data_IF_498698152387
#
_entry.id   IF_498698152387
#
_cell.length_a   1.000
_cell.length_b   1.000
_cell.length_c   1.000
_cell.angle_alpha   90.00
_cell.angle_beta   90.00
_cell.angle_gamma   90.00
#
_symmetry.space_group_name_H-M   'P 1'
#
loop_
_entity.id
_entity.type
_entity.pdbx_description
1 polymer ?
#
# COMPACT_ATOMS: atom_id res chain seq x y z
N UNK A 1 13.31 -3.85 -18.90
CA UNK A 1 13.82 -5.31 -18.99
C UNK A 1 12.61 -6.33 -19.57
N UNK A 2 12.98 -6.39 -20.75
CA UNK A 2 12.46 -7.75 -21.57
C UNK A 2 12.54 -8.65 -21.66
N UNK A 3 13.20 -9.51 -20.32
CA UNK A 3 13.63 -10.72 -20.46
C UNK A 3 11.97 -11.67 -19.76
N UNK A 4 11.33 -10.72 -19.31
CA UNK A 4 10.38 -11.87 -18.66
C UNK A 4 8.92 -12.04 -19.20
N UNK A 5 8.76 -11.25 -20.63
CA UNK A 5 7.28 -10.90 -21.12
C UNK A 5 6.93 -9.34 -20.22
N UNK A 6 7.66 -8.69 -19.86
CA UNK A 6 6.74 -7.70 -19.09
C UNK A 6 7.50 -6.40 -19.59
N UNK A 7 6.26 -6.26 -21.09
CA UNK A 7 6.58 -4.53 -21.62
C UNK A 7 5.85 -3.65 -20.70
N UNK A 8 6.20 -3.07 -19.51
CA UNK A 8 5.72 -2.72 -18.81
C UNK A 8 5.56 -0.82 -19.10
N UNK A 9 4.58 -0.34 -19.42
CA UNK A 9 4.55 1.17 -20.15
C UNK A 9 4.04 1.81 -19.13
N UNK A 10 2.72 1.47 -17.90
CA UNK A 10 1.84 1.67 -17.45
C UNK A 10 1.50 1.20 -15.96
N UNK A 11 2.18 2.08 -14.76
CA UNK A 11 1.30 1.08 -13.47
C UNK A 11 0.93 2.19 -13.03
N UNK A 12 -0.60 1.31 -12.84
CA UNK A 12 -1.65 1.75 -11.92
C UNK A 12 -1.82 1.27 -10.72
N UNK A 13 -1.97 2.62 -9.73
CA UNK A 13 -2.30 1.89 -8.38
C UNK A 13 -3.68 2.11 -8.09
N UNK A 14 -4.81 1.56 -7.58
CA UNK A 14 -5.92 2.27 -7.15
C UNK A 14 -5.91 1.93 -5.52
N UNK A 15 -6.29 2.73 -5.31
CA UNK A 15 -6.08 2.59 -3.40
C UNK A 15 -7.42 2.85 -2.99
N UNK A 16 -8.10 1.84 -1.75
CA UNK A 16 -9.50 2.21 -1.28
C UNK A 16 -8.93 2.23 0.04
N UNK A 17 -9.09 3.17 0.54
CA UNK A 17 -8.64 3.69 1.97
C UNK A 17 -10.23 3.29 2.40
N UNK A 18 -9.71 3.12 3.82
CA UNK A 18 -10.00 2.64 5.58
C UNK A 18 -9.49 2.83 6.53
N UNK A 19 -10.48 3.59 7.77
CA UNK A 19 -9.86 3.79 8.90
C UNK A 19 -9.09 2.55 9.61
N UNK A 20 -7.76 2.67 9.59
CA UNK A 20 -6.57 2.07 9.91
C UNK A 20 -6.30 0.66 8.91
N UNK A 21 -6.56 1.34 7.35
CA UNK A 21 -6.01 0.35 6.59
C UNK A 21 -6.01 1.07 5.03
N UNK A 22 -5.66 -0.28 4.14
CA UNK A 22 -6.21 0.17 2.40
C UNK A 22 -6.55 -1.53 2.10
N UNK A 23 -7.03 -1.18 0.99
CA UNK A 23 -6.74 -2.20 -0.12
C UNK A 23 -6.02 -1.58 -1.56
N UNK A 24 -4.75 -2.32 -1.62
CA UNK A 24 -4.24 -1.40 -2.53
C UNK A 24 -4.42 -2.80 -4.12
N UNK A 25 -4.92 -2.11 -5.19
CA UNK A 25 -4.87 -3.23 -6.40
C UNK A 25 -3.93 -2.28 -7.47
N UNK A 26 -2.98 -3.12 -7.86
CA UNK A 26 -1.82 -2.95 -8.69
C UNK A 26 -1.98 -3.72 -10.02
N UNK A 27 -2.26 -2.83 -11.02
CA UNK A 27 -2.37 -3.28 -12.53
C UNK A 27 -1.09 -2.41 -13.32
N UNK A 28 -0.69 -3.59 -14.20
CA UNK A 28 0.05 -3.20 -15.46
C UNK A 28 -0.21 -3.23 -16.68
N UNK A 29 -0.14 -2.43 -17.31
CA UNK A 29 -0.73 -2.00 -18.52
C UNK A 29 -2.45 -2.57 -18.47
N UNK A 30 -2.68 -1.77 -17.62
CA UNK A 30 -4.65 -2.54 -17.30
C UNK A 30 -4.55 -4.00 -16.99
N UNK A 31 -3.56 -4.39 -16.72
CA UNK A 31 -3.87 -5.78 -15.87
C UNK A 31 -3.40 -6.19 -14.73
N UNK A 32 -4.62 -6.55 -14.17
CA UNK A 32 -4.63 -6.46 -12.12
C UNK A 32 -3.39 -7.80 -12.13
N UNK A 33 -2.53 -7.68 -11.24
CA UNK A 33 -1.22 -8.23 -11.13
C UNK A 33 -1.40 -8.75 -9.57
N UNK A 34 -1.79 -8.09 -8.76
CA UNK A 34 -1.87 -8.49 -7.27
C UNK A 34 -2.62 -7.25 -6.30
N UNK A 35 -3.23 -8.03 -5.26
CA UNK A 35 -3.63 -6.84 -4.43
C UNK A 35 -3.36 -6.88 -3.00
N UNK A 36 -2.64 -5.84 -2.47
CA UNK A 36 -2.21 -5.80 -0.86
C UNK A 36 -3.56 -5.17 0.20
N UNK A 37 -3.59 -6.01 0.94
CA UNK A 37 -4.58 -5.65 2.16
C UNK A 37 -3.29 -5.53 3.07
N UNK A 38 -3.69 -3.72 3.51
CA UNK A 38 -2.66 -3.71 4.48
C UNK A 38 -3.33 -2.80 5.78
N UNK A 39 -3.36 -3.27 7.15
CA UNK A 39 -3.90 -2.60 8.31
C UNK A 39 -2.51 -2.32 9.01
N UNK A 40 -3.18 -1.69 10.18
CA UNK A 40 -3.06 -1.30 11.04
C UNK A 40 -3.51 -1.65 12.34
N UNK A 41 -2.66 -2.11 13.08
CA UNK A 41 -3.30 -2.50 14.91
C UNK A 41 -2.77 -1.38 16.00
N UNK A 42 -2.89 -0.53 16.10
CA UNK A 42 -2.58 0.16 17.50
C UNK A 42 -2.10 -0.47 18.84
N UNK A 43 -0.88 -0.92 19.58
CA UNK A 43 -0.68 -1.32 20.41
C UNK A 43 -0.42 -0.75 21.65
N UNK A 44 0.18 0.30 21.46
CA UNK A 44 0.08 1.73 22.46
C UNK A 44 0.95 2.80 22.38
N UNK A 45 0.42 3.70 23.00
CA UNK A 45 0.87 5.13 22.55
C UNK A 45 2.42 5.08 21.70
N UNK A 46 2.08 6.31 20.69
CA UNK A 46 3.58 5.67 19.66
C UNK A 46 3.96 4.36 18.72
N UNK A 47 3.02 3.15 19.39
CA UNK A 47 3.50 2.31 18.69
C UNK A 47 1.87 1.29 18.11
N UNK A 48 2.41 1.27 16.88
CA UNK A 48 1.90 0.18 15.36
C UNK A 48 2.49 -1.12 15.41
N UNK A 49 1.31 -2.09 15.14
CA UNK A 49 1.76 -3.07 13.99
C UNK A 49 1.53 -3.00 12.83
N UNK A 50 1.59 -2.92 11.73
CA UNK A 50 1.31 -3.08 10.47
C UNK A 50 1.42 -4.46 9.64
N UNK A 51 0.02 -4.84 9.55
CA UNK A 51 -0.23 -6.28 8.52
C UNK A 51 -0.15 -6.02 7.36
N UNK A 52 0.31 -6.61 6.80
CA UNK A 52 0.55 -6.69 4.77
C UNK A 52 0.17 -8.04 4.16
N UNK A 53 -0.93 -8.33 3.68
CA UNK A 53 -0.99 -9.24 2.88
C UNK A 53 -0.90 -9.21 1.47
N UNK A 54 -0.72 -10.07 0.81
CA UNK A 54 -0.61 -9.64 -0.36
C UNK A 54 -1.16 -10.99 -1.00
N UNK A 55 -1.77 -10.56 -2.57
CA UNK A 55 -2.73 -11.89 -3.08
C UNK A 55 -2.54 -11.57 -4.56
N UNK A 56 -2.05 -12.31 -5.04
CA UNK A 56 -0.96 -12.38 -6.76
C UNK A 56 -2.04 -13.58 -8.17
N UNK A 57 -2.42 -12.91 -8.44
CA UNK A 57 -3.39 -13.15 -9.75
C UNK A 57 -2.67 -14.36 -9.90
N UNK A 58 -3.47 -15.59 -10.27
CA UNK A 58 -2.87 -16.93 -10.92
C UNK A 58 -3.15 -16.72 -12.41
N UNK A 59 -2.14 -16.75 -13.36
CA UNK A 59 -1.81 -16.29 -14.14
C UNK A 59 -1.14 -17.52 -15.35
N UNK A 60 -1.51 -18.51 -16.19
CA UNK A 60 -0.44 -19.03 -17.01
C UNK A 60 0.03 -20.89 -15.88
N UNK A 61 0.45 -21.37 -16.57
CA UNK A 61 1.04 -22.36 -16.10
C UNK A 61 1.73 -22.05 -14.99
N UNK A 62 2.34 -23.55 -14.09
CA UNK A 62 2.18 -23.81 -12.93
C UNK A 62 4.06 -23.16 -12.43
N UNK A 63 5.18 -22.96 -13.43
CA UNK A 63 6.56 -22.51 -13.48
C UNK A 63 6.03 -20.87 -13.38
N UNK A 64 5.18 -20.18 -14.47
CA UNK A 64 4.88 -19.02 -14.57
C UNK A 64 4.48 -18.41 -13.14
N UNK A 65 3.54 -19.09 -12.46
CA UNK A 65 2.85 -19.03 -10.87
C UNK A 65 3.55 -18.87 -10.36
N UNK A 66 4.63 -19.65 -10.14
CA UNK A 66 5.69 -19.87 -9.39
C UNK A 66 7.02 -18.75 -9.74
N UNK A 67 7.27 -18.07 -10.27
CA UNK A 67 7.71 -16.94 -11.10
C UNK A 67 7.31 -15.48 -10.28
N UNK A 68 5.84 -15.47 -10.75
CA UNK A 68 5.11 -14.11 -10.45
C UNK A 68 4.84 -14.11 -8.94
N UNK A 69 5.07 -15.50 -8.05
CA UNK A 69 4.82 -15.62 -6.37
C UNK A 69 6.48 -14.84 -5.88
N UNK A 70 7.18 -15.14 -6.22
CA UNK A 70 8.54 -14.73 -6.53
C UNK A 70 8.75 -13.46 -6.38
N UNK A 71 8.59 -12.88 -7.83
CA UNK A 71 9.10 -11.57 -8.01
C UNK A 71 8.18 -10.86 -7.39
N UNK A 72 6.67 -10.82 -7.31
CA UNK A 72 5.72 -9.83 -7.22
C UNK A 72 5.78 -9.63 -5.51
N UNK A 73 6.01 -11.45 -4.61
CA UNK A 73 6.43 -11.09 -3.31
C UNK A 73 7.77 -10.44 -2.89
N UNK A 74 8.87 -10.59 -3.60
CA UNK A 74 9.87 -9.81 -3.06
C UNK A 74 9.76 -8.71 -3.54
N UNK A 75 9.42 -8.47 -4.20
CA UNK A 75 9.46 -6.47 -5.13
C UNK A 75 8.23 -5.78 -4.16
N UNK A 76 7.00 -6.68 -3.41
CA UNK A 76 6.58 -6.09 -3.00
C UNK A 76 6.81 -6.16 -1.41
N UNK A 77 7.66 -6.78 -1.05
CA UNK A 77 8.22 -7.14 0.84
C UNK A 77 9.50 -6.10 0.69
N UNK A 78 10.01 -6.03 -0.64
CA UNK A 78 11.54 -4.76 -0.66
C UNK A 78 10.81 -3.29 -0.62
N UNK A 79 9.62 -2.96 -1.63
CA UNK A 79 8.89 -1.90 -1.48
C UNK A 79 8.37 -0.77 -0.02
N UNK A 80 7.88 -2.01 0.64
CA UNK A 80 7.54 -2.29 1.84
C UNK A 80 8.63 -1.59 2.51
N UNK A 81 10.08 -2.27 3.09
CA UNK A 81 11.23 -1.97 3.62
C UNK A 81 11.35 -0.73 3.46
N UNK A 82 11.30 0.01 1.89
CA UNK A 82 11.70 1.78 1.92
C UNK A 82 10.43 2.12 2.71
N UNK A 83 9.14 1.93 2.67
CA UNK A 83 8.41 2.46 3.32
C UNK A 83 8.54 2.80 4.78
N UNK A 84 8.58 1.54 5.57
CA UNK A 84 8.76 1.38 6.84
C UNK A 84 10.23 2.00 7.69
N UNK A 85 11.23 2.41 6.92
CA UNK A 85 12.69 3.09 6.78
C UNK A 85 11.91 4.88 7.00
N UNK A 86 11.21 5.41 5.94
CA UNK A 86 9.94 6.81 6.16
C UNK A 86 9.49 6.35 7.14
N UNK A 87 8.54 6.15 7.33
CA UNK A 87 7.83 6.18 8.74
C UNK A 87 8.60 6.28 10.06
N UNK A 88 9.69 4.99 10.01
CA UNK A 88 10.19 5.27 11.73
C UNK A 88 11.20 6.42 11.94
N UNK A 89 11.11 7.15 9.91
CA UNK A 89 11.86 8.73 10.53
C UNK A 89 11.05 9.71 10.52
N UNK A 90 9.86 9.78 10.73
CA UNK A 90 8.69 11.17 10.23
C UNK A 90 8.48 11.18 12.18
N UNK A 91 8.13 12.69 11.81
CA UNK A 91 7.53 12.98 12.98
C UNK A 91 6.52 13.30 13.00
N UNK A 92 5.53 13.38 14.25
CA UNK A 92 4.21 12.91 14.13
C UNK A 92 3.29 13.99 13.82
N UNK A 93 3.72 15.28 13.79
CA UNK A 93 2.65 16.74 13.27
C UNK A 93 3.29 16.80 11.88
N UNK A 94 4.38 16.34 11.19
CA UNK A 94 4.53 16.62 9.91
C UNK A 94 4.92 18.11 9.45
N UNK A 95 5.44 18.93 10.14
CA UNK A 95 5.39 20.17 9.93
C UNK A 95 4.30 20.98 8.92
N UNK A 96 3.41 20.73 8.65
CA UNK A 96 2.18 21.44 7.51
C UNK A 96 2.26 22.16 6.79
N UNK A 97 3.54 21.73 5.80
CA UNK A 97 3.30 22.42 4.67
C UNK A 97 2.84 21.40 3.52
N UNK A 98 1.72 22.20 2.97
CA UNK A 98 0.83 21.44 1.95
C UNK A 98 1.02 21.85 0.85
N UNK A 99 1.29 21.65 -0.38
CA UNK A 99 1.36 21.98 -1.78
C UNK A 99 0.17 21.59 -2.56
N UNK A 100 -0.09 21.75 -3.63
CA UNK A 100 -1.45 22.02 -4.75
C UNK A 100 -1.95 20.19 -4.78
N UNK A 101 -0.97 19.19 -5.05
CA UNK A 101 -1.28 17.92 -4.75
C UNK A 101 -1.76 17.41 -3.41
N UNK A 102 -1.45 17.95 -2.38
CA UNK A 102 -1.89 17.05 -1.24
C UNK A 102 -3.07 17.05 -0.46
N UNK A 103 -3.95 18.15 -1.04
CA UNK A 103 -5.82 18.32 -0.95
C UNK A 103 -6.52 17.30 -0.27
N UNK A 104 -5.89 16.01 -1.13
CA UNK A 104 -6.88 14.78 -0.59
C UNK A 104 -5.99 13.92 0.47
N UNK A 105 -4.96 14.07 1.13
CA UNK A 105 -4.38 13.86 2.18
C UNK A 105 -5.21 14.72 3.45
N UNK A 106 -5.41 15.90 3.16
CA UNK A 106 -6.61 16.75 4.31
C UNK A 106 -7.50 16.15 4.27
N UNK A 107 -8.07 15.78 2.96
CA UNK A 107 -9.93 15.10 3.11
C UNK A 107 -9.76 14.17 4.14
N UNK A 108 -8.28 13.10 3.58
CA UNK A 108 -8.55 11.68 4.36
C UNK A 108 -8.56 12.07 5.72
N UNK A 109 -7.44 12.66 6.17
CA UNK A 109 -7.13 13.37 7.31
C UNK A 109 -8.50 13.46 8.68
N UNK A 110 -9.41 14.65 7.99
CA UNK A 110 -10.45 14.68 8.63
C UNK A 110 -12.12 13.82 8.29
N UNK A 111 -11.71 12.73 7.49
CA UNK A 111 -12.47 11.37 7.20
C UNK A 111 -12.13 10.49 8.60
N UNK A 112 -10.52 10.49 8.34
CA UNK A 112 -9.91 9.71 9.73
C UNK A 112 -10.55 10.12 11.07
N UNK A 113 -10.26 11.60 11.36
CA UNK A 113 -10.70 12.08 13.01
C UNK A 113 -12.43 12.10 12.44
N UNK A 114 -13.46 11.87 11.77
CA UNK A 114 -14.05 11.59 12.02
C UNK A 114 -14.80 10.47 12.11
N UNK A 115 -14.01 9.26 11.73
CA UNK A 115 -14.56 7.75 12.10
C UNK A 115 -14.04 7.80 13.82
N UNK A 116 -12.50 8.34 13.98
CA UNK A 116 -12.03 8.00 15.47
C UNK A 116 -13.26 8.58 16.51
N UNK A 117 -13.23 9.97 16.32
CA UNK A 117 -14.50 10.31 17.47
C UNK A 117 -15.51 9.98 17.62
N UNK A 118 -16.01 9.01 16.49
CA UNK A 118 -16.95 8.44 16.14
C UNK A 118 -16.99 6.75 17.41
N UNK A 119 -15.82 6.15 17.60
CA UNK A 119 -15.49 4.77 17.89
C UNK A 119 -14.85 4.87 19.38
N UNK A 120 -14.35 5.88 19.57
CA UNK A 120 -13.81 6.68 21.07
C UNK A 120 -14.51 7.16 21.86
N UNK A 121 -16.01 7.41 21.59
CA UNK A 121 -17.41 7.59 22.63
C UNK A 121 -18.09 6.03 22.74
#
# INVERSE_FOLDING_TARGET
MRALGLNMSQMNLHFDGYPGGCVMTVALDGDVKYKLLRCVTPVSDGKNVMHMLISIRKVGGVLRRATDYVLFGLQTRQASGYDVKIWNGMKPDGCGAYGKYDKLVLKYRALYRGWADRVGR
#
